data_IF_098809727753
#
_entry.id   IF_098809727753
#
_cell.length_a   1.000
_cell.length_b   1.000
_cell.length_c   1.000
_cell.angle_alpha   90.00
_cell.angle_beta   90.00
_cell.angle_gamma   90.00
#
_symmetry.space_group_name_H-M   'P 1'
#
loop_
_entity.id
_entity.type
_entity.pdbx_description
1 polymer ?
#
# COMPACT_ATOMS: atom_id res chain seq x y z
N UNK A 1 -30.08 -34.44 6.87
CA UNK A 1 -29.66 -33.49 8.03
C UNK A 1 -28.25 -32.60 7.77
N UNK A 2 -28.79 -31.24 7.86
CA UNK A 2 -28.18 -29.85 7.45
C UNK A 2 -27.02 -29.45 8.89
N UNK A 3 -25.76 -29.27 8.49
CA UNK A 3 -25.24 -28.00 9.73
C UNK A 3 -23.86 -28.07 9.48
N UNK A 4 -23.21 -27.38 9.07
CA UNK A 4 -22.14 -26.36 10.25
C UNK A 4 -20.95 -26.65 9.85
N UNK A 5 -19.77 -25.64 9.61
CA UNK A 5 -20.02 -24.36 9.08
C UNK A 5 -18.80 -23.64 8.50
N UNK A 6 -18.83 -22.93 7.21
CA UNK A 6 -17.85 -22.38 7.21
C UNK A 6 -16.98 -21.34 8.00
N UNK A 7 -15.73 -22.02 8.21
CA UNK A 7 -15.13 -21.82 8.97
C UNK A 7 -15.18 -20.09 8.29
N UNK A 8 -15.82 -18.89 9.69
CA UNK A 8 -15.44 -17.96 9.82
C UNK A 8 -14.29 -17.16 10.04
N UNK A 9 -13.41 -17.14 8.70
CA UNK A 9 -12.28 -16.52 8.41
C UNK A 9 -12.25 -15.22 9.50
N UNK A 10 -11.92 -14.44 10.90
CA UNK A 10 -12.00 -13.27 11.16
C UNK A 10 -11.71 -12.13 10.05
N UNK A 11 -12.72 -11.48 9.54
CA UNK A 11 -11.85 -10.18 8.75
C UNK A 11 -11.17 -9.74 9.71
N UNK A 12 -10.03 -9.76 9.01
CA UNK A 12 -8.66 -9.58 9.65
C UNK A 12 -8.87 -7.79 9.10
N UNK A 13 -9.27 -7.29 10.54
CA UNK A 13 -9.53 -5.76 10.16
C UNK A 13 -8.20 -5.05 9.75
N UNK A 14 -8.33 -4.43 8.60
CA UNK A 14 -6.66 -4.04 8.43
C UNK A 14 -6.56 -3.20 8.84
N UNK A 15 -5.57 -3.19 9.26
CA UNK A 15 -4.77 -2.68 10.16
C UNK A 15 -3.82 -2.25 9.46
N UNK A 16 -4.14 -0.60 8.89
CA UNK A 16 -3.52 -0.36 7.73
C UNK A 16 -1.68 -0.42 7.47
N UNK A 17 -1.75 -1.38 6.78
CA UNK A 17 0.39 -1.80 6.90
C UNK A 17 1.17 -0.55 6.87
N UNK A 18 1.21 0.36 6.99
CA UNK A 18 2.27 1.42 6.79
C UNK A 18 3.31 0.58 6.91
N UNK A 19 3.96 0.55 5.06
CA UNK A 19 5.10 -0.31 5.39
C UNK A 19 6.22 0.33 6.21
N UNK A 20 7.69 -0.23 6.54
CA UNK A 20 8.29 0.53 7.42
C UNK A 20 9.45 1.53 6.89
N UNK A 21 9.15 1.92 5.60
CA UNK A 21 9.42 3.14 4.46
C UNK A 21 8.79 3.76 4.12
N UNK A 22 7.39 3.83 4.35
CA UNK A 22 6.64 4.88 3.94
C UNK A 22 7.19 6.44 5.29
N UNK A 23 7.34 7.02 4.39
CA UNK A 23 7.19 8.50 5.00
C UNK A 23 6.24 8.99 5.98
N UNK A 24 6.07 9.32 6.54
CA UNK A 24 5.08 10.25 7.05
C UNK A 24 4.14 11.32 6.23
N UNK A 25 2.84 11.27 6.77
CA UNK A 25 1.78 12.33 6.08
C UNK A 25 2.31 13.92 5.37
N UNK A 26 2.67 14.53 4.95
CA UNK A 26 3.67 15.78 4.68
C UNK A 26 4.56 15.50 4.70
N UNK A 27 5.66 14.75 4.70
CA UNK A 27 6.98 14.71 4.80
C UNK A 27 7.35 14.91 3.20
N UNK A 28 7.93 16.02 2.97
CA UNK A 28 8.93 16.46 2.28
C UNK A 28 9.99 15.65 1.08
N UNK A 29 9.77 15.51 -0.05
CA UNK A 29 10.76 14.97 -1.02
C UNK A 29 12.37 14.88 -0.85
N UNK A 30 13.20 13.39 0.06
CA UNK A 30 14.33 13.79 0.34
C UNK A 30 15.32 14.61 -0.83
N UNK A 31 16.08 15.25 -0.06
CA UNK A 31 17.10 16.47 -0.82
C UNK A 31 17.45 15.51 -2.12
N UNK A 32 18.34 14.43 -1.60
CA UNK A 32 19.14 13.50 -2.67
C UNK A 32 18.19 12.68 -3.98
N UNK A 33 16.69 12.97 -3.78
CA UNK A 33 15.61 12.21 -4.41
C UNK A 33 15.76 13.04 -5.96
N UNK A 34 16.04 13.13 -6.54
CA UNK A 34 16.11 13.68 -8.43
C UNK A 34 14.69 12.73 -9.41
N UNK A 35 13.65 13.66 -8.88
CA UNK A 35 12.72 12.63 -9.44
C UNK A 35 13.08 13.29 -11.00
N UNK A 36 13.73 14.11 -11.78
CA UNK A 36 14.22 14.74 -13.19
C UNK A 36 14.27 13.71 -13.94
N UNK A 37 15.18 12.92 -13.03
CA UNK A 37 15.41 11.50 -14.32
C UNK A 37 14.68 10.22 -13.91
N UNK A 38 13.78 10.28 -13.38
CA UNK A 38 12.61 8.91 -13.13
C UNK A 38 11.99 8.94 -14.68
N UNK A 39 11.28 8.35 -15.32
CA UNK A 39 10.26 8.42 -16.05
C UNK A 39 8.56 8.49 -15.72
N UNK A 40 8.44 7.80 -14.48
CA UNK A 40 7.36 7.82 -13.55
C UNK A 40 7.49 8.62 -12.19
N UNK A 41 7.60 9.83 -12.09
CA UNK A 41 7.76 10.46 -11.04
C UNK A 41 6.90 10.25 -9.78
N UNK A 42 6.94 10.00 -8.56
CA UNK A 42 6.08 9.96 -7.65
C UNK A 42 5.18 8.55 -7.98
N UNK A 43 5.71 7.82 -9.09
CA UNK A 43 5.02 6.37 -8.98
C UNK A 43 5.98 4.98 -8.38
N UNK A 44 5.19 4.42 -7.28
CA UNK A 44 6.49 3.58 -6.48
C UNK A 44 5.85 2.18 -7.80
N UNK A 45 7.13 1.59 -7.78
CA UNK A 45 7.63 0.30 -9.05
C UNK A 45 6.61 -0.88 -8.57
N UNK A 46 5.93 -0.95 -6.82
CA UNK A 46 5.23 -1.95 -6.28
C UNK A 46 3.69 -1.25 -6.11
N UNK A 47 3.02 -0.14 -6.37
CA UNK A 47 1.84 0.40 -6.29
C UNK A 47 0.95 -0.99 -7.35
N UNK A 48 -0.02 -0.85 -7.04
CA UNK A 48 -1.37 -1.18 -7.70
C UNK A 48 -1.14 -0.30 -9.17
N UNK A 49 -1.67 -1.12 -10.31
CA UNK A 49 -2.45 -0.04 -11.32
C UNK A 49 -3.44 0.40 -10.78
N UNK A 50 -3.59 1.52 -10.93
CA UNK A 50 -5.27 2.24 -10.57
C UNK A 50 -6.26 1.63 -11.38
N UNK A 51 -7.21 1.25 -10.69
CA UNK A 51 -8.62 0.30 -11.18
C UNK A 51 -8.84 1.76 -12.05
N UNK A 52 -9.17 1.61 -13.68
CA UNK A 52 -9.86 2.56 -14.64
C UNK A 52 -11.17 2.33 -14.33
#
# INVERSE_FOLDING_TARGET
MDGNGTADRPEEESNETRGSHAAPEGAGVHPLIDLSRDPHPGRADHAKPDEE
#
